data_IF_116598210790
#
_entry.id   IF_116598210790
#
_cell.length_a   1.000
_cell.length_b   1.000
_cell.length_c   1.000
_cell.angle_alpha   90.00
_cell.angle_beta   90.00
_cell.angle_gamma   90.00
#
_symmetry.space_group_name_H-M   'P 1'
#
loop_
_entity.id
_entity.type
_entity.pdbx_description
1 polymer ?
#
# COMPACT_ATOMS: atom_id res chain seq x y z
N UNK A 1 9.63 -15.93 8.29
CA UNK A 1 10.92 -16.92 7.64
C UNK A 1 11.54 -17.24 9.52
N UNK A 2 11.94 -18.56 9.50
CA UNK A 2 11.98 -19.41 10.87
C UNK A 2 13.47 -19.08 11.06
N UNK A 3 14.40 -18.56 11.99
CA UNK A 3 16.01 -18.36 12.07
C UNK A 3 16.48 -19.07 12.50
N UNK A 4 15.53 -20.64 13.03
CA UNK A 4 15.69 -22.02 13.10
C UNK A 4 16.16 -23.18 11.87
N UNK A 5 15.71 -22.73 11.12
CA UNK A 5 15.32 -23.28 9.62
C UNK A 5 14.07 -24.01 9.56
N UNK A 6 13.21 -23.88 10.31
CA UNK A 6 11.84 -24.39 10.47
C UNK A 6 10.73 -23.17 10.54
N UNK A 7 9.92 -23.32 9.92
CA UNK A 7 8.51 -22.02 9.79
C UNK A 7 7.82 -22.51 10.83
N UNK A 8 7.63 -20.60 11.46
CA UNK A 8 7.37 -20.94 12.60
C UNK A 8 5.53 -19.91 12.23
N UNK A 9 4.35 -21.13 12.63
CA UNK A 9 3.11 -20.53 12.35
C UNK A 9 2.84 -19.44 12.95
N UNK A 10 1.98 -18.41 12.79
CA UNK A 10 1.67 -17.57 13.30
C UNK A 10 -0.10 -17.45 13.90
N UNK A 11 -0.56 -17.84 14.84
CA UNK A 11 -2.14 -18.45 15.17
C UNK A 11 -2.56 -16.74 15.16
N UNK A 12 -3.56 -16.00 14.76
CA UNK A 12 -4.37 -15.23 14.68
C UNK A 12 -5.84 -15.61 15.17
N UNK A 13 -5.97 -15.03 16.04
CA UNK A 13 -7.53 -15.03 15.96
C UNK A 13 -8.66 -14.44 15.16
N UNK A 14 -9.85 -14.19 15.08
CA UNK A 14 -10.80 -13.91 14.77
C UNK A 14 -11.32 -12.65 15.08
N UNK A 15 -11.06 -11.94 16.56
CA UNK A 15 -11.30 -10.87 16.99
C UNK A 15 -10.32 -10.12 16.46
N UNK A 16 -9.37 -10.36 16.58
CA UNK A 16 -7.75 -9.72 16.81
C UNK A 16 -7.50 -9.31 14.88
N UNK A 17 -8.30 -10.28 14.23
CA UNK A 17 -8.41 -10.09 12.66
C UNK A 17 -9.50 -8.68 12.28
N UNK A 18 -10.54 -9.13 13.01
CA UNK A 18 -11.81 -8.13 12.72
C UNK A 18 -11.62 -7.08 13.29
N UNK A 19 -10.79 -6.80 14.35
CA UNK A 19 -10.66 -5.63 14.86
C UNK A 19 -9.46 -4.57 14.00
N UNK A 20 -8.28 -5.43 13.56
CA UNK A 20 -7.34 -4.84 12.29
C UNK A 20 -8.25 -4.78 11.34
N UNK A 21 -9.23 -5.11 10.61
CA UNK A 21 -9.98 -5.04 9.25
C UNK A 21 -10.84 -3.53 9.18
N UNK A 22 -11.18 -3.06 11.16
CA UNK A 22 -11.63 -2.13 11.30
C UNK A 22 -10.92 -0.53 10.61
N UNK A 23 -9.36 -1.11 11.45
CA UNK A 23 -8.47 -0.10 11.55
C UNK A 23 -8.10 0.16 10.34
N UNK A 24 -8.22 -0.83 9.63
CA UNK A 24 -7.34 -1.10 8.25
C UNK A 24 -8.21 -0.12 7.35
N UNK A 25 -9.76 -0.26 7.50
CA UNK A 25 -11.16 0.30 7.20
C UNK A 25 -10.69 1.78 6.99
N UNK A 26 -10.35 2.05 8.38
CA UNK A 26 -10.30 3.39 8.71
C UNK A 26 -9.05 4.50 8.50
N UNK A 27 -7.76 3.86 8.41
CA UNK A 27 -6.41 4.78 7.78
C UNK A 27 -6.41 4.36 6.21
N UNK A 28 -7.14 3.49 5.65
CA UNK A 28 -7.37 3.85 3.90
C UNK A 28 -8.56 4.44 3.43
N UNK A 29 -9.45 5.02 4.74
CA UNK A 29 -10.75 5.46 4.00
C UNK A 29 -11.72 5.03 3.67
N UNK A 30 -11.35 3.66 3.45
CA UNK A 30 -12.23 2.45 2.09
C UNK A 30 -13.76 2.75 2.62
N UNK A 31 -14.56 2.80 1.39
CA UNK A 31 -15.92 3.06 1.47
C UNK A 31 -16.47 2.05 -0.04
N UNK A 32 -17.61 1.86 0.45
CA UNK A 32 -17.83 1.07 -0.94
C UNK A 32 -17.99 1.44 -2.19
N UNK A 33 -17.41 2.32 -2.64
CA UNK A 33 -17.49 2.77 -3.78
C UNK A 33 -15.92 2.53 -4.25
N UNK A 34 -15.26 2.02 -3.52
CA UNK A 34 -13.47 2.35 -3.77
C UNK A 34 -13.46 0.37 -4.03
N UNK A 35 -12.29 0.33 -4.75
CA UNK A 35 -11.68 -0.99 -5.39
C UNK A 35 -10.14 -1.25 -4.79
N UNK A 36 -10.58 -1.50 -4.59
CA UNK A 36 -8.71 -2.54 -3.18
C UNK A 36 -8.20 -3.34 -4.40
N UNK A 37 -7.05 -2.99 -4.78
CA UNK A 37 -6.01 -3.89 -5.79
C UNK A 37 -5.65 -5.17 -4.41
N UNK A 38 -5.89 -6.03 -4.43
CA UNK A 38 -5.50 -7.55 -4.41
C UNK A 38 -4.30 -8.29 -5.00
N UNK A 39 -2.84 -7.70 -4.37
CA UNK A 39 -1.80 -7.72 -4.71
C UNK A 39 -0.50 -8.43 -4.51
N UNK A 40 -0.80 -8.96 -3.13
CA UNK A 40 0.02 -10.19 -2.19
C UNK A 40 -0.52 -11.54 -2.64
N UNK A 41 0.15 -12.46 -2.62
CA UNK A 41 0.11 -13.88 -2.44
C UNK A 41 -0.73 -14.27 -0.82
N UNK A 42 -1.43 -15.06 -1.15
CA UNK A 42 -2.17 -15.85 -0.02
C UNK A 42 -1.31 -16.10 0.86
N UNK A 43 -0.12 -16.19 0.98
CA UNK A 43 0.73 -16.72 2.00
C UNK A 43 1.54 -15.36 2.66
N UNK A 44 1.26 -14.58 1.77
CA UNK A 44 1.95 -12.69 2.75
C UNK A 44 0.42 -12.40 3.23
N UNK A 45 0.81 -12.40 4.67
CA UNK A 45 -0.17 -11.23 5.54
C UNK A 45 -1.35 -9.94 4.89
N UNK A 46 -0.12 -9.41 4.11
CA UNK A 46 -0.61 -8.29 3.36
C UNK A 46 -1.92 -8.74 2.25
N UNK A 47 -1.87 -9.91 1.84
CA UNK A 47 -3.35 -10.72 1.20
C UNK A 47 -4.74 -10.56 2.24
N UNK A 48 -4.20 -10.89 3.77
CA UNK A 48 -5.22 -10.07 4.73
C UNK A 48 -6.07 -8.67 4.41
N UNK A 49 -5.12 -8.13 4.48
CA UNK A 49 -5.22 -6.40 4.76
C UNK A 49 -5.76 -5.53 3.48
N UNK A 50 -5.55 -6.39 2.03
CA UNK A 50 -6.22 -5.91 0.79
C UNK A 50 -7.33 -6.35 1.04
N UNK A 51 -8.33 -7.78 1.52
CA UNK A 51 -9.39 -8.37 1.17
C UNK A 51 -10.22 -7.89 1.70
N UNK A 52 -9.67 -8.13 3.19
CA UNK A 52 -10.78 -8.19 4.61
C UNK A 52 -11.72 -6.73 4.65
N UNK A 53 -10.91 -5.80 4.56
CA UNK A 53 -11.29 -4.59 5.02
C UNK A 53 -12.12 -4.25 4.03
N UNK A 54 -11.75 -4.17 2.77
CA UNK A 54 -12.82 -3.72 1.29
C UNK A 54 -14.15 -4.91 1.57
N UNK A 55 -13.54 -5.93 1.87
CA UNK A 55 -15.41 -6.67 1.84
C UNK A 55 -16.06 -6.77 2.70
N UNK A 56 -15.52 -6.25 4.14
CA UNK A 56 -16.28 -6.21 5.27
C UNK A 56 -16.59 -4.37 5.52
N UNK A 57 -16.91 -3.11 4.46
CA UNK A 57 -17.28 -2.54 4.44
C UNK A 57 -18.04 -2.20 2.83
N UNK A 58 -18.53 -3.65 1.81
CA UNK A 58 -19.13 -3.43 0.65
C UNK A 58 -18.11 -3.00 -0.20
N UNK A 59 -16.58 -2.75 -0.41
CA UNK A 59 -15.65 -1.94 -1.63
C UNK A 59 -15.39 -3.30 -1.91
N UNK A 60 -15.33 -2.92 -3.54
CA UNK A 60 -14.92 -4.36 -4.47
C UNK A 60 -13.14 -4.70 -4.31
N UNK A 61 -13.20 -5.53 -5.10
CA UNK A 61 -11.54 -6.34 -4.48
C UNK A 61 -11.55 -7.10 -5.95
N UNK A 62 -10.19 -6.13 -6.64
CA UNK A 62 -9.77 -6.27 -8.02
C UNK A 62 -8.68 -6.96 -7.97
N UNK A 63 -8.96 -8.44 -8.41
CA UNK A 63 -7.54 -9.59 -8.17
C UNK A 63 -6.86 -9.40 -8.97
N UNK A 64 -5.17 -9.51 -8.96
CA UNK A 64 -4.21 -8.87 -9.68
C UNK A 64 -4.35 -10.93 -10.60
N UNK A 65 -4.30 -11.51 -10.40
CA UNK A 65 -3.48 -12.82 -10.66
C UNK A 65 -2.30 -12.88 -10.48
N UNK A 66 -1.94 -14.09 -10.93
CA UNK A 66 -0.64 -14.51 -10.77
C UNK A 66 0.79 -13.79 -11.45
N UNK A 67 0.66 -13.31 -12.64
CA UNK A 67 1.06 -12.65 -13.73
C UNK A 67 1.92 -11.25 -12.69
N UNK A 68 2.99 -11.24 -13.02
CA UNK A 68 3.52 -9.99 -12.66
C UNK A 68 3.47 -8.80 -13.36
N UNK A 69 3.25 -7.77 -12.70
CA UNK A 69 3.09 -6.21 -14.24
C UNK A 69 3.76 -5.66 -13.64
N UNK A 70 4.22 -5.17 -15.11
CA UNK A 70 5.34 -3.86 -14.90
C UNK A 70 4.43 -2.42 -14.78
N UNK A 71 5.41 -1.90 -14.74
CA UNK A 71 4.68 -0.03 -14.79
C UNK A 71 3.32 0.41 -15.76
N UNK A 72 3.70 -0.13 -16.92
CA UNK A 72 3.17 0.33 -18.50
C UNK A 72 1.68 -0.62 -17.92
N UNK A 73 1.74 -1.94 -17.66
CA UNK A 73 0.48 -2.97 -17.04
C UNK A 73 -0.25 -2.90 -16.20
N UNK A 74 0.37 -2.00 -14.98
CA UNK A 74 0.00 -1.53 -13.56
C UNK A 74 -0.65 -0.16 -14.02
N UNK A 75 -0.27 0.61 -15.14
CA UNK A 75 -1.48 1.63 -15.09
C UNK A 75 -2.40 1.98 -16.11
N UNK A 76 -2.32 0.60 -17.29
CA UNK A 76 -3.63 0.12 -17.67
C UNK A 76 -4.48 -0.59 -16.73
N UNK A 77 -4.03 -1.29 -15.67
CA UNK A 77 -4.90 -2.27 -14.77
C UNK A 77 -5.65 -0.89 -14.26
N UNK A 78 -4.94 -0.06 -13.46
CA UNK A 78 -5.52 0.95 -12.97
C UNK A 78 -6.85 2.12 -13.63
N UNK A 79 -6.59 2.20 -15.00
CA UNK A 79 -7.86 2.48 -15.38
C UNK A 79 -8.72 1.58 -15.94
N UNK A 80 -8.39 0.63 -16.35
CA UNK A 80 -9.39 -0.81 -17.19
C UNK A 80 -10.45 -1.36 -15.73
N UNK A 81 -9.44 -1.29 -14.49
CA UNK A 81 -10.21 -1.70 -13.19
C UNK A 81 -10.78 -0.72 -12.40
N UNK A 82 -10.39 0.83 -12.60
CA UNK A 82 -10.91 1.77 -11.84
C UNK A 82 -10.67 1.63 -10.18
N UNK A 83 -9.15 1.44 -10.38
CA UNK A 83 -8.37 1.05 -8.84
C UNK A 83 -8.41 1.91 -8.36
N UNK A 84 -8.70 2.06 -6.97
CA UNK A 84 -8.75 3.55 -6.29
C UNK A 84 -7.57 3.33 -5.17
N UNK A 85 -7.11 2.22 -4.49
CA UNK A 85 -6.10 1.88 -3.79
C UNK A 85 -5.83 0.88 -3.71
N UNK A 86 -4.50 0.78 -3.70
CA UNK A 86 -3.38 -0.79 -3.78
C UNK A 86 -2.28 -0.35 -2.59
N UNK A 87 -1.75 -1.41 -1.94
CA UNK A 87 -1.15 -1.57 -1.04
C UNK A 87 -0.45 -2.90 -1.60
N UNK A 88 1.32 -2.17 -1.68
CA UNK A 88 2.17 -2.60 -2.40
C UNK A 88 3.75 -2.83 -1.74
N UNK A 89 4.25 -4.12 -2.20
CA UNK A 89 5.60 -4.26 -1.37
C UNK A 89 6.55 -2.75 -2.05
N UNK A 90 7.21 -2.03 -1.07
CA UNK A 90 8.04 -1.28 -1.30
C UNK A 90 9.37 -1.27 -2.35
N UNK A 91 9.94 -2.03 -2.65
CA UNK A 91 10.28 -2.60 -3.82
C UNK A 91 9.55 -2.49 -5.25
N UNK A 92 8.22 -2.70 -4.99
CA UNK A 92 7.54 -2.34 -6.17
C UNK A 92 6.68 -1.21 -6.70
N UNK A 93 6.73 -0.48 -5.01
CA UNK A 93 5.92 0.84 -5.32
C UNK A 93 7.09 1.76 -5.67
N UNK A 94 8.12 1.59 -5.15
CA UNK A 94 9.50 2.32 -5.52
C UNK A 94 9.62 2.16 -7.53
N UNK A 95 9.86 0.98 -7.98
CA UNK A 95 9.89 0.60 -9.38
C UNK A 95 8.92 1.73 -10.12
N UNK A 96 7.50 1.77 -9.32
CA UNK A 96 6.64 2.13 -10.45
C UNK A 96 6.80 3.77 -10.32
N UNK A 97 7.06 4.43 -8.60
CA UNK A 97 7.31 5.76 -8.79
C UNK A 97 8.70 6.02 -9.58
N UNK A 98 9.81 5.92 -9.78
CA UNK A 98 11.04 6.10 -10.44
C UNK A 98 10.24 5.84 -12.39
N UNK A 99 10.23 5.03 -12.76
CA UNK A 99 8.94 4.70 -14.15
C UNK A 99 8.23 5.74 -14.63
N UNK A 100 6.90 6.13 -13.61
CA UNK A 100 6.14 6.96 -13.80
C UNK A 100 6.59 8.53 -13.80
N UNK A 101 7.37 9.14 -13.20
CA UNK A 101 8.66 10.01 -13.15
C UNK A 101 9.08 10.43 -14.12
N UNK A 102 9.75 9.07 -15.66
CA UNK A 102 10.08 9.35 -16.60
C UNK A 102 8.92 9.31 -17.95
N UNK A 103 7.79 8.99 -17.01
CA UNK A 103 6.85 9.03 -18.45
C UNK A 103 6.16 10.49 -18.90
N UNK A 104 6.50 11.18 -19.80
CA UNK A 104 6.04 12.14 -20.57
C UNK A 104 4.87 12.78 -19.93
N UNK A 105 4.42 13.93 -19.34
CA UNK A 105 3.45 14.08 -18.70
C UNK A 105 1.74 13.83 -19.08
N UNK A 106 1.52 13.70 -20.27
CA UNK A 106 0.62 13.78 -21.34
C UNK A 106 0.23 11.72 -21.30
N UNK A 107 1.06 10.88 -20.97
CA UNK A 107 0.62 9.84 -20.20
C UNK A 107 0.44 9.28 -19.17
N UNK A 108 0.62 10.71 -18.15
CA UNK A 108 0.60 10.46 -16.65
C UNK A 108 -0.83 10.14 -16.31
N UNK A 109 -1.52 8.67 -16.67
CA UNK A 109 -2.72 8.62 -16.26
C UNK A 109 -3.19 7.67 -15.13
N UNK A 110 -3.48 7.86 -14.06
CA UNK A 110 -3.40 7.32 -12.90
C UNK A 110 -4.70 7.02 -12.26
N UNK A 111 -5.78 7.12 -13.47
CA UNK A 111 -7.86 6.81 -13.42
C UNK A 111 -7.81 7.36 -11.86
N UNK A 112 -8.71 6.69 -11.62
CA UNK A 112 -9.30 6.33 -9.67
C UNK A 112 -8.22 6.68 -8.97
N UNK A 113 -7.26 6.23 -9.17
CA UNK A 113 -6.21 5.95 -7.92
C UNK A 113 -6.15 7.28 -6.98
N UNK A 114 -6.44 7.00 -5.80
CA UNK A 114 -6.60 7.83 -4.96
C UNK A 114 -5.46 8.10 -3.76
N UNK A 115 -5.31 6.46 -3.62
CA UNK A 115 -3.96 6.35 -2.09
C UNK A 115 -2.97 4.56 -2.97
N UNK A 116 -2.18 4.91 -2.05
CA UNK A 116 -0.77 3.68 -1.80
C UNK A 116 -0.20 3.62 -0.53
N UNK A 117 0.02 2.17 -0.24
CA UNK A 117 0.33 1.82 0.71
C UNK A 117 1.75 1.35 0.19
N UNK A 118 3.05 1.49 0.72
CA UNK A 118 3.99 0.66 0.62
C UNK A 118 4.77 0.11 1.81
N UNK A 119 4.83 -1.14 1.80
CA UNK A 119 4.83 -1.61 2.75
C UNK A 119 5.96 -3.05 2.85
N UNK A 120 6.67 -3.38 4.00
CA UNK A 120 7.39 -4.44 3.90
C UNK A 120 8.86 -4.19 4.11
N UNK A 121 9.10 -2.94 3.73
CA UNK A 121 11.05 -3.34 3.59
C UNK A 121 10.82 -0.72 4.03
N UNK A 122 12.18 -0.92 4.12
CA UNK A 122 12.60 0.82 4.45
C UNK A 122 11.92 1.76 3.13
N UNK A 123 11.03 2.92 3.68
CA UNK A 123 10.55 3.50 2.67
C UNK A 123 11.79 4.50 1.82
N UNK A 124 12.36 3.84 0.59
CA UNK A 124 14.08 5.10 0.29
C UNK A 124 13.25 6.59 -0.14
N UNK A 125 13.73 7.47 0.49
CA UNK A 125 13.63 9.00 0.18
C UNK A 125 13.08 9.41 -0.85
N UNK A 126 13.99 8.63 -1.82
CA UNK A 126 14.32 9.30 -3.38
C UNK A 126 12.78 8.53 -3.98
N UNK A 127 12.60 7.40 -3.84
CA UNK A 127 11.14 6.82 -4.06
C UNK A 127 10.17 7.96 -3.94
N UNK A 128 9.82 8.77 -2.94
CA UNK A 128 8.74 9.49 -2.25
C UNK A 128 9.41 11.27 -3.36
N UNK A 129 10.41 11.67 -3.72
CA UNK A 129 10.88 12.34 -4.80
C UNK A 129 10.72 11.97 -5.93
N UNK A 130 10.27 11.09 -6.56
CA UNK A 130 9.92 10.49 -7.94
C UNK A 130 8.46 10.14 -7.81
N UNK A 131 7.79 9.98 -6.83
CA UNK A 131 6.37 10.03 -6.88
C UNK A 131 6.09 11.03 -7.18
N UNK A 132 6.90 12.12 -6.46
CA UNK A 132 6.67 13.75 -6.63
C UNK A 132 6.24 14.37 -8.29
N UNK A 133 7.64 13.63 -8.54
CA UNK A 133 7.96 14.04 -10.15
C UNK A 133 7.14 13.12 -10.88
N UNK A 134 6.46 12.17 -10.59
CA UNK A 134 5.34 11.28 -11.41
C UNK A 134 3.51 12.38 -11.50
N UNK A 135 3.97 13.65 -10.48
CA UNK A 135 2.44 14.11 -10.57
C UNK A 135 1.60 13.44 -10.13
N UNK A 136 1.97 12.40 -9.04
CA UNK A 136 1.13 11.31 -7.93
C UNK A 136 1.23 12.37 -6.53
N UNK A 137 1.08 13.39 -6.45
CA UNK A 137 1.68 14.10 -4.87
C UNK A 137 -0.08 14.02 -4.28
N UNK A 138 -0.82 14.38 -5.36
CA UNK A 138 -2.62 14.22 -5.13
C UNK A 138 -2.98 12.46 -4.14
N UNK A 139 -2.38 11.87 -4.56
CA UNK A 139 -2.19 10.36 -4.92
C UNK A 139 -1.82 10.20 -3.08
N UNK A 140 -2.78 10.16 -2.13
CA UNK A 140 -2.70 9.98 -0.99
C UNK A 140 -1.36 8.40 -0.86
N UNK A 141 0.46 8.87 0.22
CA UNK A 141 1.02 7.84 0.18
C UNK A 141 1.26 7.41 1.54
N UNK A 142 1.06 6.17 1.63
CA UNK A 142 1.11 6.01 3.27
C UNK A 142 2.70 4.85 3.30
N UNK A 143 3.41 4.81 4.29
CA UNK A 143 4.33 3.95 4.74
C UNK A 143 4.22 2.80 6.00
N UNK A 144 4.27 2.36 5.54
CA UNK A 144 3.50 1.46 6.82
C UNK A 144 4.60 -0.06 7.14
N UNK A 145 4.15 -0.13 8.70
CA UNK A 145 5.15 -1.32 9.44
C UNK A 145 4.42 -2.09 10.15
N UNK A 146 4.53 -3.54 9.99
CA UNK A 146 4.04 -4.36 11.10
C UNK A 146 4.63 -5.40 10.53
N UNK A 147 5.54 -6.30 12.15
CA UNK A 147 5.98 -7.77 11.54
C UNK A 147 4.33 -8.67 11.80
N UNK A 148 4.27 -9.77 11.05
CA UNK A 148 2.87 -11.06 10.93
C UNK A 148 2.11 -10.96 12.16
N UNK A 149 3.51 -11.02 13.13
CA UNK A 149 3.15 -11.17 14.48
C UNK A 149 2.19 -9.99 15.30
N UNK A 150 2.26 -8.68 14.87
CA UNK A 150 1.44 -7.34 15.00
C UNK A 150 0.31 -7.42 14.23
N UNK A 151 0.26 -8.16 13.87
CA UNK A 151 -1.11 -8.42 12.37
C UNK A 151 -0.70 -7.63 11.45
N UNK A 152 0.18 -7.57 10.41
CA UNK A 152 -0.30 -7.09 9.07
C UNK A 152 0.75 -5.45 9.96
N UNK A 153 0.01 -4.62 9.95
CA UNK A 153 0.07 -3.07 10.02
C UNK A 153 -0.27 -2.86 11.46
N UNK A 154 0.67 -2.28 12.20
CA UNK A 154 1.12 -1.87 13.62
C UNK A 154 1.52 -0.31 13.53
N UNK A 155 2.33 0.47 12.46
CA UNK A 155 2.75 1.77 12.55
C UNK A 155 2.04 2.81 10.95
N UNK A 156 1.80 3.27 11.36
CA UNK A 156 1.59 4.40 9.74
C UNK A 156 2.31 5.71 9.60
N UNK A 157 3.02 5.57 8.86
CA UNK A 157 3.19 7.32 8.13
C UNK A 157 2.69 8.35 7.22
N UNK A 158 2.18 9.12 7.10
CA UNK A 158 1.20 9.84 6.00
C UNK A 158 2.19 10.72 5.40
N UNK A 159 2.51 10.44 4.15
CA UNK A 159 3.85 11.17 3.34
C UNK A 159 3.12 12.27 3.14
N UNK A 160 1.81 12.91 2.89
CA UNK A 160 1.45 14.33 2.47
C UNK A 160 2.48 15.42 2.95
N UNK A 161 3.17 15.52 4.15
CA UNK A 161 3.48 16.99 4.43
C UNK A 161 5.08 16.91 3.59
N UNK A 162 5.25 15.56 3.08
CA UNK A 162 7.06 15.68 2.73
C UNK A 162 6.18 15.83 1.18
N UNK A 163 5.14 15.26 0.32
CA UNK A 163 4.59 15.25 -0.93
C UNK A 163 4.00 16.78 -1.18
N UNK A 164 4.13 17.61 -0.19
CA UNK A 164 3.43 19.19 -0.24
C UNK A 164 4.30 20.01 -0.05
N UNK A 165 5.64 19.64 0.21
CA UNK A 165 6.80 20.40 0.44
C UNK A 165 6.78 21.19 2.07
N UNK A 166 5.63 20.79 2.88
CA UNK A 166 5.66 21.13 4.42
C UNK A 166 7.18 20.75 5.12
N UNK A 167 7.68 19.56 4.42
CA UNK A 167 8.27 18.83 5.47
C UNK A 167 9.90 18.56 4.47
N UNK A 168 11.20 18.50 4.15
CA UNK A 168 11.88 18.42 3.82
C UNK A 168 12.18 16.49 4.00
N UNK A 169 12.33 16.52 2.43
CA UNK A 169 13.07 14.32 2.70
C UNK A 169 13.77 14.45 3.52
N UNK A 170 13.69 13.35 4.50
CA UNK A 170 14.84 13.15 5.63
C UNK A 170 15.85 11.93 5.38
N UNK A 171 16.58 11.73 5.37
CA UNK A 171 17.95 10.90 5.16
C UNK A 171 17.44 9.00 5.05
N UNK A 172 16.10 8.72 6.06
CA UNK A 172 15.35 7.90 6.32
C UNK A 172 14.22 7.87 6.56
N UNK A 173 13.02 7.84 5.99
CA UNK A 173 11.67 7.89 6.32
C UNK A 173 11.22 6.84 7.71
N UNK A 174 10.45 7.72 8.19
CA UNK A 174 10.28 7.80 9.30
C UNK A 174 8.67 6.35 9.14
N UNK A 175 8.47 5.27 9.65
CA UNK A 175 7.68 4.33 9.93
C UNK A 175 6.20 5.11 10.76
N UNK A 176 6.67 6.36 10.99
CA UNK A 176 5.22 7.07 11.63
C UNK A 176 4.81 6.59 13.24
N UNK A 177 3.74 6.94 12.95
CA UNK A 177 2.71 6.36 14.54
C UNK A 177 2.02 5.35 14.99
N UNK A 178 2.01 4.67 15.81
CA UNK A 178 0.77 3.46 16.07
C UNK A 178 -0.34 3.69 15.49
N UNK A 179 -1.06 2.78 14.79
CA UNK A 179 -2.34 2.54 14.59
C UNK A 179 -3.28 2.61 16.11
N UNK A 180 -4.27 3.02 16.07
CA UNK A 180 -5.16 2.48 17.23
C UNK A 180 -5.44 1.68 17.72
N UNK A 181 -5.36 1.07 18.77
CA UNK A 181 -5.50 -0.27 19.64
C UNK A 181 -4.41 -1.27 19.38
N UNK A 182 -2.95 -0.86 19.16
CA UNK A 182 -1.53 -1.41 19.25
C UNK A 182 -0.58 -0.90 20.04
#
# INVERSE_FOLDING_TARGET
SGSTGKPKGIGINHATLAEHSQVAQGYFGLTRSDRMLQFSTINFDGFVEQLFPALTCGAAVVLRGPELWDSATFLQALQTHGITIADLPTAYWHMLAQDFARLPEGQRHYGALRQVQATGEAMPPDGVQAWQDAGLSHVKLINSYGPTETVITSVVQDCAAYLQGDLPLPAQMPIGRPLAGR
#
